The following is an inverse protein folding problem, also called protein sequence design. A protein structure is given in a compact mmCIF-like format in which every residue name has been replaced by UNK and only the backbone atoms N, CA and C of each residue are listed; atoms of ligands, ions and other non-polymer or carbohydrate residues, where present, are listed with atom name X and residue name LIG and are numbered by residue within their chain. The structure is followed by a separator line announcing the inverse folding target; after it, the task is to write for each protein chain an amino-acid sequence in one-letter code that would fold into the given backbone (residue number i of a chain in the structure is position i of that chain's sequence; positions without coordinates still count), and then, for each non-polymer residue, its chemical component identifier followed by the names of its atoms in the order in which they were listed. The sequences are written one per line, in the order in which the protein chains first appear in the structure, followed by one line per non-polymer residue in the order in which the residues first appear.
data_IF_395243943704
#
_entry.id   IF_395243943704
#
_cell.length_a   1.000
_cell.length_b   1.000
_cell.length_c   1.000
_cell.angle_alpha   90.00
_cell.angle_beta   90.00
_cell.angle_gamma   90.00
#
_symmetry.space_group_name_H-M   'P 1'
#
loop_
_entity.id
_entity.type
_entity.pdbx_description
1 polymer ?
#
# COMPACT_ATOMS: atom_id res chain seq x y z
N UNK A 1 -3.47 4.82 5.63
CA UNK A 1 -2.77 4.61 4.81
C UNK A 1 -1.59 4.66 4.30
N UNK A 2 -2.21 5.62 2.92
CA UNK A 2 -1.51 5.95 1.61
C UNK A 2 -0.39 7.23 2.47
N UNK A 3 -0.56 7.05 3.41
CA UNK A 3 0.42 8.31 4.18
C UNK A 3 2.13 7.72 4.71
N UNK A 4 1.49 6.50 5.09
CA UNK A 4 2.30 5.31 5.75
C UNK A 4 3.31 4.44 4.78
N UNK A 5 2.39 3.74 3.75
CA UNK A 5 3.30 3.36 2.67
C UNK A 5 3.93 4.18 1.81
N UNK A 6 3.93 5.86 1.74
CA UNK A 6 4.93 6.83 1.36
C UNK A 6 6.10 6.81 2.02
N UNK A 7 5.85 6.82 3.68
CA UNK A 7 6.81 7.27 4.95
C UNK A 7 7.86 6.02 5.05
N UNK A 8 7.29 4.86 4.85
CA UNK A 8 7.87 3.89 4.56
C UNK A 8 8.61 2.68 3.47
N UNK A 9 8.09 3.65 2.47
CA UNK A 9 9.14 2.85 1.48
C UNK A 9 10.09 3.13 1.16
N UNK A 10 10.43 3.47 1.99
CA UNK A 10 12.12 3.88 0.99
C UNK A 10 13.47 3.39 1.91
N UNK A 11 12.87 3.19 3.18
CA UNK A 11 13.41 2.08 4.03
C UNK A 11 13.44 1.06 3.85
N UNK A 12 12.63 0.23 3.74
CA UNK A 12 12.15 -1.06 3.19
C UNK A 12 12.65 -1.60 1.85
N UNK A 13 13.07 -0.30 0.75
CA UNK A 13 13.65 -0.51 -0.75
C UNK A 13 14.74 -0.60 -0.35
N UNK A 14 15.58 -0.45 0.46
CA UNK A 14 16.92 -0.52 0.62
C UNK A 14 17.26 -1.83 1.91
N UNK A 15 16.48 -2.01 2.66
CA UNK A 15 17.17 -3.00 4.00
C UNK A 15 16.59 -4.34 3.90
N UNK A 16 16.42 -4.50 2.50
CA UNK A 16 15.84 -6.28 2.68
C UNK A 16 15.53 -6.37 0.62
N UNK A 17 16.68 -7.30 -0.34
CA UNK A 17 16.89 -7.70 -0.99
C UNK A 17 16.36 -8.33 -1.99
N UNK A 18 14.98 -8.23 -1.23
CA UNK A 18 13.78 -9.58 -1.62
C UNK A 18 12.26 -9.42 -0.76
N UNK A 19 12.05 -8.24 -0.87
CA UNK A 19 10.46 -7.65 -0.14
C UNK A 19 9.87 -7.59 -1.56
N UNK A 20 8.95 -8.76 -1.52
CA UNK A 20 8.15 -8.87 -2.69
C UNK A 20 7.04 -7.27 -2.57
N UNK A 21 6.75 -7.02 -1.51
CA UNK A 21 5.54 -5.98 -1.49
C UNK A 21 5.28 -5.69 0.45
N UNK A 22 4.45 -4.74 0.40
CA UNK A 22 4.31 -4.27 1.75
C UNK A 22 2.46 -4.12 2.17
N UNK A 23 2.83 -4.91 3.40
CA UNK A 23 1.35 -4.85 4.08
C UNK A 23 1.14 -3.83 5.10
N UNK A 24 -0.30 -3.43 4.93
CA UNK A 24 -0.69 -2.57 6.37
C UNK A 24 -1.42 -2.54 7.38
N UNK A 25 -1.48 -2.72 8.53
CA UNK A 25 -2.65 -3.24 8.95
C UNK A 25 -3.28 -1.74 9.56
N UNK A 26 -4.43 -1.89 9.49
CA UNK A 26 -5.17 -0.50 10.70
C UNK A 26 -5.86 -1.54 11.73
N UNK A 27 -5.45 -1.41 12.68
CA UNK A 27 -6.10 -2.15 14.01
C UNK A 27 -6.83 -0.86 14.50
N UNK A 28 -8.14 -1.62 14.32
CA UNK A 28 -9.24 -0.60 15.03
C UNK A 28 -10.16 -1.87 14.82
N UNK A 29 -11.70 -1.38 15.31
CA UNK A 29 -12.79 -2.21 15.15
C UNK A 29 -12.83 -2.59 14.22
N UNK A 30 -13.23 -1.70 12.63
CA UNK A 30 -13.82 -1.68 11.57
C UNK A 30 -12.42 -1.35 10.64
N UNK A 31 -11.43 -2.15 11.12
CA UNK A 31 -10.40 -1.61 10.65
C UNK A 31 -9.98 -3.00 9.53
N UNK A 32 -8.76 -3.36 8.60
CA UNK A 32 -8.64 -3.97 7.99
C UNK A 32 -6.88 -4.25 7.28
N UNK A 33 -6.77 -4.71 6.21
CA UNK A 33 -5.33 -4.82 5.46
C UNK A 33 -5.68 -4.65 4.31
N UNK A 34 -4.81 -3.15 4.03
CA UNK A 34 -4.14 -3.28 2.35
C UNK A 34 -2.73 -3.99 2.26
N UNK A 35 -2.91 -4.60 0.69
CA UNK A 35 -1.43 -5.11 0.47
C UNK A 35 -0.81 -4.51 -0.68
N UNK A 36 0.31 -4.06 -1.26
CA UNK A 36 1.10 -3.72 -2.45
C UNK A 36 2.17 -4.10 -2.61
N UNK A 37 2.31 -4.78 -3.95
CA UNK A 37 3.72 -5.33 -4.22
C UNK A 37 4.62 -4.35 -4.46
N UNK A 38 6.06 -4.43 -4.51
CA UNK A 38 6.92 -3.23 -4.61
C UNK A 38 7.15 -2.56 -5.82
N UNK A 39 6.85 -3.14 -7.14
CA UNK A 39 6.09 -2.71 -8.67
C UNK A 39 5.39 -1.79 -8.13
N UNK A 40 3.98 -2.31 -7.57
CA UNK A 40 3.12 -0.98 -7.71
C UNK A 40 3.26 0.20 -6.69
N UNK A 41 4.18 0.27 -5.89
CA UNK A 41 4.71 0.86 -4.65
C UNK A 41 5.56 2.16 -5.66
N UNK A 42 6.61 1.28 -6.64
CA UNK A 42 7.56 1.57 -7.30
C UNK A 42 6.53 3.44 -7.71
N UNK A 43 5.77 2.44 -9.14
CA UNK A 43 5.14 2.88 -9.98
C UNK A 43 4.50 4.03 -9.08
N UNK A 44 3.50 4.29 -8.25
CA UNK A 44 2.78 5.32 -7.95
C UNK A 44 3.81 6.07 -7.18
N UNK A 45 4.81 5.91 -6.34
CA UNK A 45 5.61 6.75 -6.02
C UNK A 45 6.16 7.95 -6.84
N UNK A 46 7.15 7.27 -8.42
CA UNK A 46 7.35 7.90 -9.44
C UNK A 46 6.14 8.69 -10.35
N UNK A 47 5.23 8.40 -9.67
CA UNK A 47 3.90 9.38 -10.40
C UNK A 47 2.96 8.86 -11.09
N UNK A 48 3.65 7.73 -11.83
CA UNK A 48 3.12 6.77 -12.98
C UNK A 48 2.04 6.14 -12.98
N UNK A 49 1.47 6.17 -11.68
CA UNK A 49 -0.18 5.84 -10.84
C UNK A 49 -0.42 6.87 -10.36
N UNK A 50 -1.90 6.93 -11.00
CA UNK A 50 -2.68 8.01 -9.79
C UNK A 50 -3.06 7.58 -8.79
N UNK A 51 -3.68 8.28 -7.59
CA UNK A 51 -4.24 7.54 -6.59
C UNK A 51 -4.80 6.56 -6.49
N UNK A 52 -5.84 7.12 -6.93
CA UNK A 52 -7.12 6.08 -7.59
C UNK A 52 -6.54 4.45 -8.43
N UNK A 53 -6.05 4.71 -9.31
CA UNK A 53 -5.10 3.57 -9.98
C UNK A 53 -4.44 2.66 -9.05
N UNK A 54 -3.47 3.15 -7.62
CA UNK A 54 -3.28 2.86 -7.41
C UNK A 54 -3.67 1.77 -5.98
N UNK A 55 -4.65 2.71 -5.72
CA UNK A 55 -5.88 1.79 -5.19
C UNK A 55 -6.77 0.40 -5.25
N UNK A 56 -6.92 0.66 -6.87
CA UNK A 56 -7.34 -0.48 -7.47
C UNK A 56 -6.49 -1.66 -8.11
N UNK A 57 -5.01 -1.58 -7.10
CA UNK A 57 -4.43 -2.42 -7.51
C UNK A 57 -3.72 -3.62 -6.32
N UNK A 58 -4.35 -2.31 -5.01
CA UNK A 58 -4.06 -3.06 -3.69
C UNK A 58 -5.00 -4.19 -3.28
N UNK A 59 -4.47 -5.24 -2.82
CA UNK A 59 -5.49 -6.09 -2.22
C UNK A 59 -6.01 -4.93 -0.64
N UNK A 60 -7.30 -5.51 -0.52
CA UNK A 60 -8.02 -5.32 0.75
C UNK A 60 -9.02 -6.20 1.54
N UNK A 61 -8.61 -6.08 2.44
CA UNK A 61 -9.25 -7.19 3.03
C UNK A 61 -9.83 -6.09 4.56
N UNK A 62 -11.12 -6.10 4.92
CA UNK A 62 -12.43 -6.33 3.72
C UNK A 62 -12.12 -5.47 3.12
N UNK A 63 -13.04 -5.40 1.52
CA UNK A 63 -12.89 -4.74 0.44
C UNK A 63 -14.06 -3.45 0.75
N UNK A 64 -14.57 -3.29 1.84
CA UNK A 64 -15.69 -2.42 2.30
C UNK A 64 -14.94 -1.41 3.39
N UNK A 65 -14.28 -1.93 4.26
CA UNK A 65 -13.61 -1.07 5.12
C UNK A 65 -12.83 0.12 4.26
N UNK A 66 -12.58 0.13 3.11
CA UNK A 66 -12.24 1.43 2.18
C UNK A 66 -12.84 1.61 0.91
N UNK A 67 -14.15 1.56 1.22
CA UNK A 67 -15.28 2.47 0.05
C UNK A 67 -15.41 3.57 0.30
N UNK A 68 -14.99 4.51 1.17
CA UNK A 68 -15.27 5.97 1.41
C UNK A 68 -14.19 6.58 1.11
N UNK A 69 -12.68 6.15 -0.09
CA UNK A 69 -11.45 6.43 -0.40
C UNK A 69 -11.36 8.13 -1.45
#
# INVERSE_FOLDING_TARGET
ARRIFRKEYPEVAKTVPSVAGVVVVFDSQDGGMAAATLATLQQWHAGHLTDDAFWKRCWLDPEDAFKER
#
